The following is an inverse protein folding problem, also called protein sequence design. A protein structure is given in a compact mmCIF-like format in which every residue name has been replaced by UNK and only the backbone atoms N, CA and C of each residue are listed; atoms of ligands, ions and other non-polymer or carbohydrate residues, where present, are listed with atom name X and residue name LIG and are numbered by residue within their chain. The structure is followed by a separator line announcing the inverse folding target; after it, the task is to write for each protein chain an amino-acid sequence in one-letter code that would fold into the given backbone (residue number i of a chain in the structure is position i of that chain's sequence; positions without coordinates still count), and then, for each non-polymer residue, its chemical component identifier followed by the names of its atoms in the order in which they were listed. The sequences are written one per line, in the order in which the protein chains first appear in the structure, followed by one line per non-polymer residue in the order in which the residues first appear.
data_IF_844264181691
#
_entry.id   IF_844264181691
#
_cell.length_a   1.000
_cell.length_b   1.000
_cell.length_c   1.000
_cell.angle_alpha   90.00
_cell.angle_beta   90.00
_cell.angle_gamma   90.00
#
_symmetry.space_group_name_H-M   'P 1'
#
loop_
_entity.id
_entity.type
_entity.pdbx_description
1 polymer ?
2 branched ?
3 branched ?
4 non-polymer ?
5 non-polymer ?
6 water ?
#
# COMPACT_ATOMS: atom_id res chain seq x y z
N UNK A 10 20.16 2.65 16.79
CA UNK A 10 20.43 3.03 18.23
C UNK A 10 19.24 3.10 19.26
N UNK A 11 18.16 3.79 18.89
CA UNK A 11 16.98 3.96 19.77
C UNK A 11 15.74 3.73 18.93
N UNK A 12 14.76 3.05 19.46
CA UNK A 12 13.54 2.72 18.68
C UNK A 12 12.74 3.97 18.42
N UNK A 13 12.12 4.09 17.26
CA UNK A 13 11.07 5.07 17.04
C UNK A 13 10.00 4.90 18.13
N UNK A 14 9.61 6.00 18.75
CA UNK A 14 8.63 6.00 19.82
C UNK A 14 7.23 5.63 19.37
N UNK A 15 6.75 6.16 18.22
CA UNK A 15 5.44 5.89 17.73
C UNK A 15 4.27 6.41 18.55
N UNK A 16 4.54 7.41 19.40
CA UNK A 16 3.54 7.89 20.34
C UNK A 16 2.91 9.24 20.01
N UNK A 17 3.41 9.90 19.00
CA UNK A 17 2.80 11.13 18.52
C UNK A 17 1.54 10.91 17.64
N UNK A 18 0.75 11.97 17.50
CA UNK A 18 -0.50 12.02 16.76
C UNK A 18 -0.29 12.51 15.33
N UNK A 19 -1.12 12.12 14.41
CA UNK A 19 -0.97 12.68 13.08
C UNK A 19 -0.98 14.20 13.05
N UNK A 20 -0.03 14.79 12.30
CA UNK A 20 0.06 16.22 12.06
C UNK A 20 -1.26 16.77 11.51
N UNK A 21 -1.70 17.95 12.00
CA UNK A 21 -2.81 18.71 11.36
C UNK A 21 -2.37 19.08 9.99
N UNK A 22 -3.16 18.81 8.98
CA UNK A 22 -2.75 19.20 7.61
C UNK A 22 -3.88 19.87 6.92
N UNK A 23 -3.61 20.50 5.78
CA UNK A 23 -4.68 21.10 4.96
C UNK A 23 -4.64 20.58 3.51
N UNK A 24 -3.56 19.93 3.13
CA UNK A 24 -3.39 19.51 1.71
C UNK A 24 -2.11 18.72 1.57
N UNK A 25 -1.75 18.42 0.31
CA UNK A 25 -0.77 17.40 -0.02
C UNK A 25 0.24 18.06 -0.96
N UNK A 26 1.49 18.04 -0.55
CA UNK A 26 2.61 18.59 -1.32
C UNK A 26 3.35 17.48 -1.98
N UNK A 27 3.72 17.66 -3.24
CA UNK A 27 4.40 16.57 -3.92
C UNK A 27 5.81 16.31 -3.43
N UNK A 28 6.07 15.02 -3.17
CA UNK A 28 7.28 14.50 -2.56
C UNK A 28 8.21 13.83 -3.61
N UNK A 29 7.68 12.96 -4.48
CA UNK A 29 8.57 12.34 -5.43
C UNK A 29 7.82 11.98 -6.69
N UNK A 30 8.61 11.73 -7.68
CA UNK A 30 8.17 11.15 -8.97
C UNK A 30 9.35 10.47 -9.61
N UNK A 31 9.26 9.19 -9.98
CA UNK A 31 10.45 8.48 -10.50
C UNK A 31 10.56 8.38 -11.99
N UNK A 32 9.46 8.58 -12.70
CA UNK A 32 9.46 8.44 -14.18
C UNK A 32 10.13 7.13 -14.64
N UNK A 33 9.86 6.03 -13.95
CA UNK A 33 10.60 4.80 -14.12
C UNK A 33 10.38 4.21 -15.53
N UNK A 34 9.14 4.28 -15.96
CA UNK A 34 8.77 3.69 -17.30
C UNK A 34 9.33 4.51 -18.42
N UNK A 35 9.16 5.83 -18.39
CA UNK A 35 9.77 6.68 -19.39
C UNK A 35 11.30 6.42 -19.52
N UNK A 36 11.98 6.31 -18.37
CA UNK A 36 13.41 6.10 -18.39
C UNK A 36 13.72 4.71 -18.89
N UNK A 37 12.85 3.76 -18.57
CA UNK A 37 13.07 2.35 -18.88
C UNK A 37 12.82 2.03 -20.36
N UNK A 38 12.34 3.01 -21.11
CA UNK A 38 12.18 2.87 -22.61
C UNK A 38 13.58 2.63 -23.21
N UNK A 39 14.61 3.20 -22.58
CA UNK A 39 16.01 3.07 -23.06
C UNK A 39 16.93 2.53 -21.98
N UNK A 40 16.81 2.98 -20.76
CA UNK A 40 17.71 2.48 -19.71
C UNK A 40 17.36 1.07 -19.24
N UNK A 41 18.12 0.53 -18.29
CA UNK A 41 17.93 -0.81 -17.83
C UNK A 41 17.17 -0.73 -16.53
N UNK A 42 15.84 -0.90 -16.64
CA UNK A 42 14.94 -0.70 -15.56
C UNK A 42 14.02 -1.92 -15.36
N UNK A 43 13.89 -2.31 -14.12
CA UNK A 43 12.99 -3.42 -13.82
C UNK A 43 11.57 -3.16 -14.22
N UNK A 44 10.91 -4.22 -14.68
CA UNK A 44 9.44 -4.28 -14.64
C UNK A 44 9.03 -4.45 -13.17
N UNK A 45 8.25 -3.52 -12.65
CA UNK A 45 7.85 -3.56 -11.21
C UNK A 45 6.34 -3.50 -10.94
N UNK A 46 5.97 -3.90 -9.74
CA UNK A 46 4.65 -3.61 -9.17
C UNK A 46 4.84 -3.18 -7.67
N UNK A 47 3.82 -2.52 -7.13
CA UNK A 47 3.77 -2.12 -5.70
C UNK A 47 4.99 -1.39 -5.21
N UNK A 48 5.22 -0.19 -5.72
CA UNK A 48 6.39 0.61 -5.33
C UNK A 48 6.09 1.40 -4.06
N UNK A 49 6.08 0.68 -2.94
CA UNK A 49 5.72 1.28 -1.69
C UNK A 49 6.89 1.93 -1.03
N UNK A 50 6.68 3.09 -0.38
CA UNK A 50 7.74 3.84 0.24
C UNK A 50 7.71 3.53 1.72
N UNK A 51 8.89 3.45 2.33
CA UNK A 51 8.94 3.34 3.78
C UNK A 51 10.20 4.06 4.19
N UNK A 52 10.22 4.59 5.43
CA UNK A 52 11.31 5.38 5.89
C UNK A 52 11.90 4.87 7.22
N UNK A 53 13.14 5.23 7.46
CA UNK A 53 13.81 4.95 8.74
C UNK A 53 13.85 6.25 9.52
N UNK A 54 14.74 6.32 10.49
CA UNK A 54 15.04 7.57 11.15
C UNK A 54 15.99 8.47 10.34
N UNK A 55 16.51 7.98 9.22
CA UNK A 55 17.51 8.72 8.39
C UNK A 55 17.10 8.95 6.95
N UNK A 56 16.38 8.02 6.35
CA UNK A 56 16.09 8.12 4.90
C UNK A 56 14.82 7.40 4.54
N UNK A 57 14.36 7.62 3.32
CA UNK A 57 13.23 6.88 2.82
C UNK A 57 13.68 6.05 1.62
N UNK A 58 13.01 4.95 1.41
CA UNK A 58 13.29 4.05 0.28
C UNK A 58 12.07 3.63 -0.40
N UNK A 59 12.13 3.35 -1.72
CA UNK A 59 11.04 2.68 -2.39
C UNK A 59 11.29 1.14 -2.47
N UNK A 60 10.37 0.35 -1.94
CA UNK A 60 10.40 -1.10 -2.03
C UNK A 60 9.49 -1.45 -3.23
N UNK A 61 9.77 -2.58 -3.84
CA UNK A 61 8.97 -3.03 -4.96
C UNK A 61 9.16 -4.48 -5.23
N UNK A 62 8.20 -5.08 -5.96
CA UNK A 62 8.34 -6.43 -6.42
C UNK A 62 8.71 -6.45 -7.91
N UNK A 63 9.66 -7.29 -8.26
CA UNK A 63 10.02 -7.46 -9.66
C UNK A 63 9.95 -8.92 -10.01
N UNK A 64 9.72 -9.26 -11.29
CA UNK A 64 9.90 -10.63 -11.74
C UNK A 64 11.35 -10.91 -12.19
N UNK A 65 12.25 -9.97 -11.99
CA UNK A 65 13.62 -10.05 -12.48
C UNK A 65 13.64 -10.05 -14.00
N UNK A 66 12.92 -9.11 -14.56
CA UNK A 66 12.96 -8.85 -15.94
C UNK A 66 13.00 -7.34 -16.09
N UNK A 67 13.62 -6.90 -17.17
CA UNK A 67 13.71 -5.48 -17.53
C UNK A 67 12.72 -5.07 -18.63
N UNK A 68 12.36 -3.79 -18.61
CA UNK A 68 11.54 -3.21 -19.62
C UNK A 68 12.18 -3.38 -20.96
N UNK A 69 11.35 -3.62 -21.97
CA UNK A 69 11.86 -3.80 -23.35
C UNK A 69 12.67 -5.04 -23.62
N UNK A 70 12.50 -6.05 -22.75
CA UNK A 70 13.09 -7.35 -22.93
C UNK A 70 12.03 -8.42 -22.99
N UNK A 71 12.33 -9.51 -23.69
CA UNK A 71 11.37 -10.64 -23.83
C UNK A 71 10.90 -11.25 -22.50
N UNK A 72 11.72 -11.15 -21.43
CA UNK A 72 11.31 -11.71 -20.19
C UNK A 72 10.24 -10.95 -19.44
N UNK A 73 9.92 -9.75 -19.92
CA UNK A 73 8.89 -8.96 -19.37
C UNK A 73 7.47 -9.44 -19.79
N UNK A 74 7.38 -10.40 -20.70
CA UNK A 74 6.13 -11.02 -21.02
C UNK A 74 5.27 -11.38 -19.78
N UNK A 75 4.07 -10.85 -19.76
CA UNK A 75 3.21 -10.90 -18.58
C UNK A 75 2.26 -12.09 -18.53
N UNK A 76 2.30 -12.99 -19.49
CA UNK A 76 1.40 -14.14 -19.43
C UNK A 76 2.17 -15.23 -18.71
N UNK A 77 2.23 -15.04 -17.40
CA UNK A 77 3.00 -15.81 -16.46
C UNK A 77 2.26 -15.65 -15.12
N UNK A 78 2.51 -16.56 -14.17
CA UNK A 78 1.86 -16.47 -12.86
C UNK A 78 2.32 -15.21 -12.12
N UNK A 79 1.41 -14.53 -11.42
CA UNK A 79 1.85 -13.44 -10.52
C UNK A 79 2.71 -14.04 -9.43
N UNK A 80 2.32 -15.23 -9.00
CA UNK A 80 3.03 -15.85 -7.85
C UNK A 80 4.10 -16.78 -8.33
N UNK A 81 5.17 -16.21 -8.86
CA UNK A 81 6.18 -17.03 -9.47
C UNK A 81 7.39 -17.13 -8.54
N UNK A 82 8.24 -18.13 -8.81
CA UNK A 82 9.47 -18.24 -8.05
C UNK A 82 10.52 -17.21 -8.42
N UNK A 83 10.29 -16.42 -9.49
CA UNK A 83 11.24 -15.40 -9.90
C UNK A 83 11.00 -14.09 -9.13
N UNK A 84 9.84 -13.93 -8.50
CA UNK A 84 9.43 -12.66 -7.96
C UNK A 84 10.28 -12.35 -6.70
N UNK A 85 10.76 -11.13 -6.63
CA UNK A 85 11.67 -10.70 -5.54
C UNK A 85 11.27 -9.31 -5.04
N UNK A 86 11.43 -9.08 -3.73
CA UNK A 86 11.32 -7.77 -3.17
C UNK A 86 12.70 -7.10 -3.20
N UNK A 87 12.75 -5.89 -3.74
CA UNK A 87 13.97 -5.13 -3.89
C UNK A 87 13.71 -3.70 -3.34
N UNK A 88 14.72 -2.84 -3.17
CA UNK A 88 14.44 -1.46 -2.85
C UNK A 88 15.49 -0.55 -3.46
N UNK A 89 15.13 0.70 -3.70
CA UNK A 89 16.04 1.70 -4.21
C UNK A 89 15.68 3.04 -3.55
N UNK A 90 16.57 4.01 -3.66
CA UNK A 90 16.27 5.37 -3.15
C UNK A 90 15.00 5.96 -3.76
N UNK A 91 14.28 6.71 -2.95
CA UNK A 91 13.03 7.36 -3.44
C UNK A 91 13.32 8.27 -4.62
N UNK A 92 12.53 8.15 -5.69
CA UNK A 92 12.62 9.09 -6.79
C UNK A 92 13.54 8.63 -7.93
N UNK A 93 14.21 7.48 -7.75
CA UNK A 93 15.09 6.91 -8.82
C UNK A 93 14.37 5.78 -9.56
N UNK A 94 14.67 5.68 -10.84
CA UNK A 94 14.21 4.57 -11.62
C UNK A 94 14.76 3.26 -11.05
N UNK A 95 13.92 2.24 -10.90
CA UNK A 95 14.36 1.01 -10.23
C UNK A 95 15.16 0.12 -11.14
N UNK A 96 16.49 0.19 -11.06
CA UNK A 96 17.38 -0.58 -11.94
C UNK A 96 18.20 -1.63 -11.19
N UNK A 97 18.71 -2.66 -11.90
CA UNK A 97 19.60 -3.62 -11.25
C UNK A 97 20.88 -2.91 -10.72
N UNK A 98 21.16 -1.59 -11.26
CA UNK A 98 22.42 -0.95 -10.94
C UNK A 98 22.24 -0.07 -9.72
N UNK A 99 21.01 0.19 -9.27
CA UNK A 99 20.84 1.03 -8.03
C UNK A 99 19.93 0.42 -6.96
N UNK A 100 19.42 -0.77 -7.22
CA UNK A 100 18.50 -1.46 -6.32
C UNK A 100 19.21 -2.51 -5.45
N UNK A 101 18.83 -2.62 -4.19
CA UNK A 101 19.28 -3.61 -3.25
C UNK A 101 18.32 -4.80 -3.24
N UNK A 102 18.81 -6.03 -3.01
CA UNK A 102 17.95 -7.18 -2.88
C UNK A 102 17.43 -7.27 -1.44
N UNK A 103 16.16 -7.56 -1.22
CA UNK A 103 15.63 -7.70 0.18
C UNK A 103 15.19 -9.14 0.47
N UNK A 104 14.37 -9.73 -0.42
CA UNK A 104 13.81 -11.03 -0.14
C UNK A 104 13.21 -11.66 -1.40
N UNK A 105 13.10 -12.97 -1.41
CA UNK A 105 12.35 -13.67 -2.49
C UNK A 105 10.88 -13.56 -2.07
N UNK A 106 10.05 -13.01 -2.93
CA UNK A 106 8.70 -12.65 -2.51
C UNK A 106 7.76 -12.39 -3.68
N UNK A 107 6.55 -12.98 -3.57
CA UNK A 107 5.42 -12.53 -4.38
C UNK A 107 4.35 -11.75 -3.62
N UNK A 108 4.55 -11.51 -2.29
CA UNK A 108 3.76 -10.62 -1.53
C UNK A 108 4.69 -10.17 -0.40
N UNK A 109 4.61 -8.92 -0.01
CA UNK A 109 5.62 -8.37 0.92
C UNK A 109 5.15 -7.19 1.79
N UNK A 110 5.93 -6.89 2.83
CA UNK A 110 5.82 -5.68 3.63
C UNK A 110 7.25 -5.40 4.19
N UNK A 111 7.48 -4.16 4.59
CA UNK A 111 8.72 -3.76 5.20
C UNK A 111 8.50 -2.57 6.07
N UNK A 112 9.35 -2.45 7.08
CA UNK A 112 9.30 -1.31 7.95
C UNK A 112 10.52 -1.24 8.81
N UNK A 113 10.86 -0.02 9.25
CA UNK A 113 12.09 0.23 10.06
C UNK A 113 11.67 0.62 11.46
N UNK A 114 12.21 -0.09 12.44
CA UNK A 114 11.88 0.24 13.84
C UNK A 114 12.70 1.36 14.51
N UNK A 115 13.55 2.05 13.78
CA UNK A 115 14.49 3.01 14.41
C UNK A 115 15.88 2.48 14.50
N UNK A 116 15.97 1.14 14.56
CA UNK A 116 17.23 0.44 14.62
C UNK A 116 17.62 -0.24 13.27
N UNK A 117 16.79 -1.14 12.79
CA UNK A 117 17.07 -1.81 11.50
C UNK A 117 15.80 -2.07 10.74
N UNK A 118 15.97 -2.48 9.48
CA UNK A 118 14.85 -2.86 8.63
C UNK A 118 14.29 -4.25 8.94
N UNK A 119 12.98 -4.33 9.09
CA UNK A 119 12.26 -5.58 8.99
C UNK A 119 11.72 -5.71 7.57
N UNK A 120 11.95 -6.85 6.96
CA UNK A 120 11.30 -7.18 5.69
C UNK A 120 10.57 -8.51 5.83
N UNK A 121 9.45 -8.60 5.14
CA UNK A 121 8.64 -9.78 5.16
C UNK A 121 8.39 -10.16 3.72
N UNK A 122 8.81 -11.35 3.35
CA UNK A 122 8.67 -11.79 1.94
C UNK A 122 8.07 -13.12 1.89
N UNK A 123 6.94 -13.24 1.17
CA UNK A 123 6.24 -14.47 1.12
C UNK A 123 6.54 -15.15 -0.18
N UNK A 124 7.02 -16.39 -0.13
CA UNK A 124 7.20 -17.22 -1.39
C UNK A 124 6.71 -18.63 -1.13
N UNK A 125 6.84 -19.54 -2.11
CA UNK A 125 6.35 -20.87 -1.97
C UNK A 125 5.01 -21.07 -2.70
N UNK A 126 4.49 -22.28 -2.58
CA UNK A 126 3.29 -22.68 -3.30
C UNK A 126 2.02 -22.11 -2.66
N UNK A 127 0.95 -22.09 -3.45
CA UNK A 127 -0.33 -21.56 -2.94
C UNK A 127 -0.88 -22.28 -1.73
N UNK A 128 -0.60 -23.57 -1.65
CA UNK A 128 -1.14 -24.37 -0.57
C UNK A 128 -0.24 -24.42 0.64
N UNK A 129 0.85 -23.69 0.59
CA UNK A 129 1.79 -23.69 1.72
C UNK A 129 2.86 -22.60 1.77
N UNK A 130 2.48 -21.35 1.50
CA UNK A 130 3.43 -20.30 1.30
C UNK A 130 4.01 -19.94 2.66
N UNK A 131 5.25 -19.48 2.62
CA UNK A 131 6.00 -19.09 3.86
C UNK A 131 6.49 -17.67 3.76
N UNK A 132 6.14 -16.85 4.74
CA UNK A 132 6.73 -15.58 4.96
C UNK A 132 8.07 -15.72 5.67
N UNK A 133 9.13 -15.22 5.02
CA UNK A 133 10.44 -15.14 5.61
C UNK A 133 10.60 -13.73 6.17
N UNK A 134 10.83 -13.65 7.47
CA UNK A 134 11.08 -12.36 8.10
C UNK A 134 12.60 -12.17 8.27
N UNK A 135 13.06 -10.98 7.93
CA UNK A 135 14.45 -10.60 8.09
C UNK A 135 14.54 -9.34 8.90
N UNK A 136 15.53 -9.29 9.76
CA UNK A 136 15.87 -8.06 10.50
C UNK A 136 17.33 -7.74 10.24
N UNK A 137 17.59 -6.53 9.74
CA UNK A 137 18.92 -6.16 9.22
C UNK A 137 19.45 -7.18 8.24
N UNK A 138 18.58 -7.70 7.37
CA UNK A 138 18.97 -8.67 6.34
C UNK A 138 19.22 -10.12 6.76
N UNK A 139 19.09 -10.45 8.03
CA UNK A 139 19.32 -11.81 8.53
C UNK A 139 17.97 -12.43 8.82
N UNK A 140 17.75 -13.66 8.34
CA UNK A 140 16.50 -14.36 8.66
C UNK A 140 16.30 -14.55 10.18
N UNK A 141 15.12 -14.12 10.67
CA UNK A 141 14.82 -14.12 12.11
C UNK A 141 13.56 -14.91 12.40
N UNK A 142 12.69 -15.20 11.43
CA UNK A 142 11.55 -16.03 11.74
C UNK A 142 10.85 -16.41 10.46
N UNK A 143 9.90 -17.31 10.58
CA UNK A 143 9.04 -17.64 9.39
C UNK A 143 7.59 -17.74 9.88
N UNK A 144 6.64 -17.44 9.00
CA UNK A 144 5.23 -17.68 9.28
C UNK A 144 4.71 -18.49 8.09
N UNK A 145 4.21 -19.70 8.35
CA UNK A 145 3.61 -20.50 7.26
C UNK A 145 2.09 -20.37 7.21
N UNK A 146 1.55 -20.46 6.00
CA UNK A 146 0.16 -20.49 5.76
C UNK A 146 -0.64 -21.34 6.73
N UNK A 147 -1.73 -20.85 7.26
CA UNK A 147 -2.54 -21.57 8.24
C UNK A 147 -3.87 -22.04 7.68
N UNK A 148 -4.21 -21.62 6.44
CA UNK A 148 -5.39 -22.12 5.70
C UNK A 148 -5.04 -22.78 4.38
N UNK A 149 -3.76 -22.75 4.02
CA UNK A 149 -3.34 -23.41 2.77
C UNK A 149 -4.01 -22.82 1.57
N UNK A 150 -4.22 -21.50 1.59
CA UNK A 150 -4.87 -20.82 0.46
C UNK A 150 -4.39 -19.40 0.28
N UNK A 151 -3.14 -19.30 -0.19
CA UNK A 151 -2.48 -18.03 -0.55
C UNK A 151 -2.26 -17.05 0.58
N UNK A 152 -1.38 -17.44 1.50
CA UNK A 152 -0.92 -16.50 2.51
C UNK A 152 -0.43 -15.24 1.84
N UNK A 153 -0.89 -14.07 2.27
CA UNK A 153 -0.52 -12.85 1.64
C UNK A 153 -0.61 -11.68 2.63
N UNK A 154 0.05 -10.56 2.30
CA UNK A 154 0.20 -9.44 3.20
C UNK A 154 0.00 -8.08 2.52
N UNK A 155 0.58 -7.04 3.12
CA UNK A 155 0.11 -5.65 2.86
C UNK A 155 0.41 -5.07 1.47
N UNK A 156 1.58 -5.39 0.93
CA UNK A 156 2.16 -4.65 -0.16
C UNK A 156 2.35 -3.15 0.15
N UNK A 157 2.67 -2.83 1.41
CA UNK A 157 3.05 -1.48 1.82
C UNK A 157 3.71 -1.63 3.17
N UNK A 158 4.07 -0.53 3.79
CA UNK A 158 4.83 -0.61 5.02
C UNK A 158 4.06 -1.07 6.24
N UNK A 159 4.76 -1.85 7.08
CA UNK A 159 4.23 -2.23 8.35
C UNK A 159 4.39 -1.01 9.29
N UNK A 160 3.91 -1.09 10.53
CA UNK A 160 3.85 0.08 11.43
C UNK A 160 4.63 -0.26 12.67
N UNK A 161 5.51 0.66 13.15
CA UNK A 161 6.39 0.38 14.28
C UNK A 161 6.14 1.36 15.41
N UNK A 162 6.10 0.86 16.62
CA UNK A 162 5.89 1.66 17.82
C UNK A 162 6.74 1.08 18.91
N UNK A 163 7.67 1.91 19.38
CA UNK A 163 8.57 1.57 20.50
C UNK A 163 9.22 0.18 20.38
N UNK A 164 9.72 -0.13 19.18
CA UNK A 164 10.42 -1.39 18.95
C UNK A 164 9.59 -2.62 18.57
N UNK A 165 8.28 -2.49 18.49
CA UNK A 165 7.38 -3.57 18.05
C UNK A 165 6.83 -3.09 16.73
N UNK A 166 6.84 -3.98 15.75
CA UNK A 166 6.30 -3.68 14.45
C UNK A 166 5.10 -4.59 14.23
N UNK A 167 4.11 -4.07 13.49
CA UNK A 167 2.84 -4.68 13.34
C UNK A 167 2.46 -4.80 11.85
N UNK A 168 1.85 -5.92 11.53
CA UNK A 168 1.38 -6.20 10.13
C UNK A 168 0.13 -7.07 10.16
N UNK A 169 -0.49 -7.27 8.99
CA UNK A 169 -1.75 -8.00 8.87
C UNK A 169 -1.56 -8.94 7.70
N UNK A 170 -1.91 -10.21 7.88
CA UNK A 170 -1.87 -11.21 6.79
C UNK A 170 -3.19 -11.83 6.60
N UNK A 171 -3.46 -12.25 5.36
CA UNK A 171 -4.68 -12.87 5.01
C UNK A 171 -4.37 -14.27 4.43
N UNK A 172 -5.29 -15.21 4.64
CA UNK A 172 -5.17 -16.58 4.13
C UNK A 172 -6.59 -17.09 3.89
N UNK A 173 -6.90 -17.57 2.68
CA UNK A 173 -8.24 -17.90 2.27
C UNK A 173 -8.68 -17.23 1.00
N UNK A 174 -9.93 -17.41 0.63
CA UNK A 174 -10.47 -16.95 -0.68
C UNK A 174 -10.38 -15.45 -0.83
N UNK A 175 -10.21 -14.99 -2.06
CA UNK A 175 -10.26 -13.54 -2.33
C UNK A 175 -11.67 -13.14 -2.82
N UNK A 176 -12.59 -14.11 -2.93
CA UNK A 176 -13.95 -13.92 -3.38
C UNK A 176 -14.98 -14.46 -2.39
N UNK A 177 -14.63 -14.48 -1.12
CA UNK A 177 -15.51 -14.99 -0.10
C UNK A 177 -14.87 -14.78 1.23
N UNK A 178 -15.51 -15.26 2.30
CA UNK A 178 -14.93 -15.15 3.62
C UNK A 178 -13.52 -15.72 3.66
N UNK A 179 -12.58 -14.99 4.28
CA UNK A 179 -11.23 -15.51 4.54
C UNK A 179 -10.84 -15.37 6.00
N UNK A 180 -9.57 -15.60 6.31
CA UNK A 180 -9.03 -15.49 7.67
C UNK A 180 -7.96 -14.43 7.72
N UNK A 181 -7.98 -13.65 8.82
CA UNK A 181 -7.18 -12.43 8.93
C UNK A 181 -6.45 -12.50 10.24
N UNK A 182 -5.16 -12.29 10.20
CA UNK A 182 -4.38 -12.20 11.41
C UNK A 182 -3.53 -10.94 11.53
N UNK A 183 -3.42 -10.43 12.76
CA UNK A 183 -2.46 -9.41 13.12
C UNK A 183 -1.26 -9.99 13.84
N UNK A 184 -0.05 -9.52 13.45
CA UNK A 184 1.20 -10.00 13.97
C UNK A 184 1.95 -8.89 14.61
N UNK A 185 2.53 -9.21 15.75
CA UNK A 185 3.42 -8.31 16.46
C UNK A 185 4.83 -8.87 16.39
N UNK A 186 5.79 -8.09 15.93
CA UNK A 186 7.13 -8.52 15.61
C UNK A 186 8.16 -7.65 16.31
N UNK A 187 9.10 -8.27 16.96
CA UNK A 187 10.20 -7.57 17.65
C UNK A 187 11.56 -8.14 17.21
N UNK A 188 12.40 -7.28 16.71
CA UNK A 188 13.72 -7.66 16.14
C UNK A 188 13.52 -8.84 15.16
N UNK A 189 12.48 -8.70 14.35
CA UNK A 189 12.14 -9.70 13.32
C UNK A 189 11.56 -11.05 13.80
N UNK A 190 11.31 -11.18 15.11
CA UNK A 190 10.68 -12.37 15.70
C UNK A 190 9.21 -12.14 16.07
N UNK A 191 8.31 -13.05 15.66
CA UNK A 191 6.91 -12.94 16.01
C UNK A 191 6.76 -13.15 17.52
N UNK A 192 6.23 -12.17 18.23
CA UNK A 192 6.05 -12.27 19.70
C UNK A 192 4.57 -12.50 20.06
N UNK A 193 3.66 -12.18 19.16
CA UNK A 193 2.24 -12.36 19.39
C UNK A 193 1.50 -12.31 18.09
N UNK A 194 0.40 -13.07 17.97
CA UNK A 194 -0.54 -12.92 16.84
C UNK A 194 -1.96 -13.14 17.34
N UNK A 195 -2.93 -12.57 16.64
CA UNK A 195 -4.34 -12.76 16.91
C UNK A 195 -5.10 -12.89 15.61
N UNK A 196 -6.06 -13.80 15.59
CA UNK A 196 -6.93 -13.95 14.45
C UNK A 196 -8.16 -13.08 14.62
N UNK A 197 -8.46 -12.22 13.65
CA UNK A 197 -9.66 -11.40 13.78
C UNK A 197 -10.93 -12.25 13.76
N UNK A 198 -11.88 -11.91 14.62
CA UNK A 198 -13.23 -12.43 14.51
C UNK A 198 -14.02 -11.41 13.72
N UNK A 199 -14.05 -11.60 12.39
CA UNK A 199 -14.64 -10.68 11.47
C UNK A 199 -15.50 -11.35 10.40
N UNK A 200 -16.59 -11.98 10.85
CA UNK A 200 -17.56 -12.52 9.93
C UNK A 200 -18.16 -11.47 9.03
N UNK A 201 -18.23 -11.78 7.75
CA UNK A 201 -18.81 -10.98 6.70
C UNK A 201 -17.92 -9.84 6.26
N UNK A 202 -16.73 -9.74 6.84
CA UNK A 202 -15.76 -8.71 6.48
C UNK A 202 -14.69 -9.36 5.59
N UNK A 203 -13.98 -8.56 4.80
CA UNK A 203 -12.89 -9.06 3.98
C UNK A 203 -11.74 -8.07 4.03
N UNK A 204 -10.53 -8.57 4.38
CA UNK A 204 -9.32 -7.76 4.44
C UNK A 204 -8.24 -8.26 3.50
N UNK A 205 -7.80 -7.36 2.61
CA UNK A 205 -6.62 -7.57 1.78
C UNK A 205 -5.77 -6.30 1.72
N UNK A 206 -4.46 -6.49 1.50
CA UNK A 206 -3.56 -5.39 1.11
C UNK A 206 -3.72 -4.18 2.02
N UNK A 207 -3.58 -4.38 3.32
CA UNK A 207 -3.76 -3.33 4.25
C UNK A 207 -2.70 -2.24 4.24
N UNK A 208 -3.13 -0.97 4.37
CA UNK A 208 -2.28 0.19 4.59
C UNK A 208 -2.42 0.54 6.08
N UNK A 209 -1.34 0.33 6.79
CA UNK A 209 -1.36 0.50 8.30
C UNK A 209 -0.39 1.57 8.70
N UNK A 210 -0.74 2.41 9.72
CA UNK A 210 0.11 3.50 10.09
C UNK A 210 -0.03 3.63 11.61
N UNK A 211 1.03 4.04 12.28
CA UNK A 211 0.91 4.33 13.69
C UNK A 211 0.32 5.76 13.96
N UNK A 212 -0.42 5.91 15.07
CA UNK A 212 -0.98 7.18 15.46
C UNK A 212 -1.30 7.03 16.99
N UNK A 213 -0.58 7.81 17.74
CA UNK A 213 -0.76 7.88 19.23
C UNK A 213 -0.68 6.50 19.87
N UNK A 214 0.43 5.82 19.60
CA UNK A 214 0.74 4.52 20.19
C UNK A 214 -0.22 3.36 19.82
N UNK A 215 -1.03 3.51 18.77
CA UNK A 215 -1.91 2.44 18.26
C UNK A 215 -1.74 2.42 16.78
N UNK A 216 -2.22 1.39 16.13
CA UNK A 216 -2.11 1.26 14.65
C UNK A 216 -3.49 1.33 14.06
N UNK A 217 -3.61 1.96 12.90
CA UNK A 217 -4.85 1.93 12.15
C UNK A 217 -4.48 1.36 10.80
N UNK A 218 -5.28 0.42 10.32
CA UNK A 218 -5.10 -0.17 8.98
C UNK A 218 -6.37 0.03 8.15
N UNK A 219 -6.22 0.45 6.89
CA UNK A 219 -7.33 0.63 5.97
C UNK A 219 -7.01 -0.26 4.82
N UNK A 220 -7.97 -1.07 4.40
CA UNK A 220 -7.67 -2.19 3.54
C UNK A 220 -8.58 -2.28 2.35
N UNK A 221 -8.48 -3.41 1.67
CA UNK A 221 -9.33 -3.67 0.45
C UNK A 221 -10.27 -4.86 0.72
N UNK A 222 -11.59 -4.68 0.55
CA UNK A 222 -12.55 -5.76 0.56
C UNK A 222 -12.69 -6.21 -0.88
N UNK A 223 -12.14 -7.38 -1.19
CA UNK A 223 -12.26 -7.95 -2.56
C UNK A 223 -13.49 -8.80 -2.83
N UNK A 224 -14.21 -9.10 -1.77
CA UNK A 224 -15.39 -9.98 -1.79
C UNK A 224 -16.65 -9.21 -2.16
N UNK A 225 -17.03 -8.27 -1.33
CA UNK A 225 -18.37 -7.65 -1.42
C UNK A 225 -18.50 -6.23 -0.75
N UNK A 226 -17.44 -5.45 -0.84
CA UNK A 226 -17.41 -4.12 -0.24
C UNK A 226 -16.79 -3.13 -1.21
N UNK A 227 -17.50 -2.03 -1.51
CA UNK A 227 -16.96 -0.94 -2.32
C UNK A 227 -16.51 0.23 -1.46
N UNK A 228 -16.83 0.17 -0.18
CA UNK A 228 -16.12 0.98 0.85
C UNK A 228 -15.01 0.18 1.42
N UNK A 229 -14.10 0.82 2.18
CA UNK A 229 -12.96 0.13 2.65
C UNK A 229 -13.15 -0.34 4.06
N UNK A 230 -12.76 -1.58 4.34
CA UNK A 230 -12.63 -2.04 5.74
C UNK A 230 -11.47 -1.44 6.49
N UNK A 231 -11.58 -1.44 7.81
CA UNK A 231 -10.48 -1.00 8.69
C UNK A 231 -10.39 -1.88 9.92
N UNK A 232 -9.18 -1.93 10.47
CA UNK A 232 -8.94 -2.56 11.72
C UNK A 232 -7.94 -1.72 12.46
N UNK A 233 -8.27 -1.43 13.69
CA UNK A 233 -7.30 -0.71 14.55
C UNK A 233 -6.98 -1.50 15.81
N UNK A 234 -5.81 -1.27 16.36
CA UNK A 234 -5.42 -2.11 17.51
C UNK A 234 -4.32 -1.47 18.34
N UNK A 235 -4.26 -1.85 19.60
CA UNK A 235 -3.21 -1.36 20.45
C UNK A 235 -2.02 -2.31 20.47
N UNK A 236 -0.92 -2.11 21.28
CA UNK A 236 0.30 -2.87 21.33
C UNK A 236 0.10 -4.31 21.80
N UNK A 237 -1.03 -4.60 22.43
CA UNK A 237 -1.33 -5.94 22.89
C UNK A 237 -2.27 -6.66 21.94
N UNK A 238 -2.46 -6.08 20.75
CA UNK A 238 -3.34 -6.66 19.71
C UNK A 238 -4.83 -6.75 20.11
N UNK A 239 -5.29 -5.90 21.05
CA UNK A 239 -6.71 -5.77 21.33
C UNK A 239 -7.22 -4.83 20.23
N UNK A 240 -8.21 -5.26 19.49
CA UNK A 240 -8.58 -4.62 18.21
C UNK A 240 -10.06 -4.18 18.12
N UNK A 241 -10.35 -3.32 17.16
CA UNK A 241 -11.69 -2.98 16.71
C UNK A 241 -11.72 -3.03 15.18
N UNK A 242 -12.88 -3.35 14.66
CA UNK A 242 -13.08 -3.42 13.21
C UNK A 242 -14.29 -2.63 12.76
N UNK A 243 -14.27 -2.17 11.51
CA UNK A 243 -15.46 -1.61 10.88
C UNK A 243 -15.16 -1.36 9.41
N UNK A 244 -16.04 -0.59 8.75
CA UNK A 244 -15.81 -0.09 7.40
C UNK A 244 -15.96 1.45 7.47
N UNK A 245 -15.24 2.14 6.61
CA UNK A 245 -15.35 3.58 6.54
C UNK A 245 -16.79 3.94 6.14
N UNK A 246 -17.41 4.83 6.90
CA UNK A 246 -18.88 5.06 6.77
C UNK A 246 -19.26 5.99 5.62
N UNK A 247 -18.33 6.83 5.16
CA UNK A 247 -18.67 7.84 4.21
C UNK A 247 -19.30 7.27 2.96
N UNK A 248 -20.22 8.03 2.38
CA UNK A 248 -20.85 7.71 1.06
C UNK A 248 -19.94 8.10 -0.07
N UNK A 249 -18.82 8.73 0.29
CA UNK A 249 -17.72 8.96 -0.67
C UNK A 249 -16.94 7.65 -0.70
N UNK A 250 -17.38 6.72 -1.54
CA UNK A 250 -16.85 5.34 -1.50
C UNK A 250 -15.38 5.30 -1.98
N UNK A 251 -14.55 4.51 -1.28
CA UNK A 251 -13.11 4.54 -1.44
C UNK A 251 -12.52 3.50 -2.43
N UNK A 252 -13.21 2.40 -2.72
CA UNK A 252 -12.57 1.30 -3.48
C UNK A 252 -12.79 1.58 -4.95
N UNK A 253 -12.16 0.75 -5.76
CA UNK A 253 -12.36 0.73 -7.23
C UNK A 253 -12.44 -0.74 -7.62
N UNK A 254 -13.53 -1.18 -8.26
CA UNK A 254 -14.74 -0.43 -8.65
C UNK A 254 -15.63 -0.06 -7.47
N UNK A 255 -16.60 0.79 -7.76
CA UNK A 255 -17.55 1.26 -6.73
C UNK A 255 -18.75 1.84 -7.44
N UNK A 256 -19.84 2.02 -6.73
CA UNK A 256 -20.96 2.80 -7.32
C UNK A 256 -20.67 4.30 -7.27
N UNK A 257 -21.55 5.10 -7.87
CA UNK A 257 -21.50 6.54 -7.68
C UNK A 257 -21.71 6.84 -6.19
N UNK A 258 -21.21 7.98 -5.74
CA UNK A 258 -21.35 8.29 -4.31
C UNK A 258 -22.81 8.35 -3.92
N UNK A 259 -23.12 7.93 -2.72
CA UNK A 259 -24.50 7.77 -2.30
C UNK A 259 -24.57 7.56 -0.80
N UNK A 260 -25.56 6.83 -0.29
CA UNK A 260 -25.59 6.52 1.10
C UNK A 260 -24.55 5.49 1.48
N UNK A 261 -23.74 5.82 2.48
CA UNK A 261 -22.69 4.93 2.90
C UNK A 261 -23.15 3.84 3.84
N UNK A 262 -22.30 3.07 4.58
CA UNK A 262 -22.49 2.05 5.56
C UNK A 262 -21.22 1.85 6.40
N UNK A 263 -21.42 1.65 7.69
CA UNK A 263 -20.33 1.30 8.61
C UNK A 263 -20.09 -0.20 8.60
N UNK A 264 -20.74 -1.08 7.48
CA UNK A 264 -20.43 -2.41 7.04
C UNK A 264 -20.18 -2.36 5.56
N UNK A 265 -19.97 -3.53 4.97
CA UNK A 265 -19.58 -3.55 3.55
C UNK A 265 -20.71 -3.12 2.65
N UNK A 266 -20.40 -2.26 1.69
CA UNK A 266 -21.34 -1.81 0.70
C UNK A 266 -21.25 -2.78 -0.47
N UNK A 267 -22.30 -3.56 -0.64
CA UNK A 267 -22.25 -4.67 -1.59
C UNK A 267 -22.26 -4.25 -3.07
N UNK A 268 -22.89 -3.11 -3.43
CA UNK A 268 -22.98 -2.70 -4.82
C UNK A 268 -21.56 -2.50 -5.39
N UNK A 269 -21.26 -3.11 -6.54
CA UNK A 269 -19.93 -3.07 -7.14
C UNK A 269 -18.81 -3.45 -6.16
N UNK A 270 -19.15 -4.29 -5.16
CA UNK A 270 -18.26 -4.66 -4.07
C UNK A 270 -17.15 -5.66 -4.38
N UNK A 271 -17.38 -6.50 -5.39
CA UNK A 271 -16.36 -7.46 -5.82
C UNK A 271 -15.19 -6.75 -6.53
N UNK A 272 -14.02 -7.38 -6.39
CA UNK A 272 -12.73 -6.89 -6.84
C UNK A 272 -12.42 -5.63 -6.00
N UNK A 273 -11.44 -4.87 -6.40
CA UNK A 273 -10.91 -3.82 -5.56
C UNK A 273 -9.59 -3.30 -6.08
N UNK A 274 -8.99 -2.40 -5.32
CA UNK A 274 -7.64 -1.88 -5.60
C UNK A 274 -7.07 -1.60 -4.20
N UNK A 275 -5.79 -1.88 -4.03
CA UNK A 275 -5.13 -1.49 -2.76
C UNK A 275 -5.26 0.03 -2.60
N UNK A 276 -5.59 0.49 -1.39
CA UNK A 276 -5.78 1.88 -1.09
C UNK A 276 -5.50 2.19 0.38
N UNK A 277 -5.77 3.42 0.77
CA UNK A 277 -5.47 3.89 2.16
C UNK A 277 -6.44 4.98 2.50
N UNK A 278 -6.44 5.39 3.78
CA UNK A 278 -7.12 6.62 4.18
C UNK A 278 -6.59 6.96 5.55
N UNK A 279 -6.73 8.22 5.96
CA UNK A 279 -6.22 8.69 7.31
C UNK A 279 -7.37 9.22 8.14
N UNK A 280 -7.51 8.66 9.35
CA UNK A 280 -8.59 9.06 10.26
C UNK A 280 -8.13 10.27 11.07
N UNK A 281 -8.94 11.32 11.13
CA UNK A 281 -8.67 12.46 12.01
C UNK A 281 -9.99 12.75 12.80
N UNK A 282 -10.09 12.26 14.01
CA UNK A 282 -11.35 12.32 14.78
C UNK A 282 -12.44 11.53 14.06
N UNK A 283 -13.56 12.20 13.81
CA UNK A 283 -14.65 11.61 13.04
C UNK A 283 -14.48 11.88 11.57
N UNK A 284 -13.40 12.59 11.20
CA UNK A 284 -13.13 12.94 9.83
C UNK A 284 -12.14 12.02 9.14
N UNK A 285 -12.11 12.05 7.81
CA UNK A 285 -11.23 11.15 7.07
C UNK A 285 -10.67 11.78 5.78
N UNK A 286 -9.37 11.61 5.55
CA UNK A 286 -8.78 11.86 4.22
C UNK A 286 -8.80 10.58 3.42
N UNK A 287 -9.53 10.60 2.30
CA UNK A 287 -9.61 9.47 1.44
C UNK A 287 -8.82 9.75 0.16
N UNK A 288 -7.95 8.83 -0.23
CA UNK A 288 -7.36 8.84 -1.57
C UNK A 288 -8.11 7.79 -2.39
N UNK A 289 -8.53 8.14 -3.60
CA UNK A 289 -9.18 7.15 -4.40
C UNK A 289 -8.97 7.48 -5.89
N UNK A 290 -9.25 6.51 -6.75
CA UNK A 290 -9.30 6.79 -8.16
C UNK A 290 -10.40 7.78 -8.50
N UNK A 291 -10.30 8.38 -9.69
CA UNK A 291 -11.39 9.26 -10.12
C UNK A 291 -12.47 8.48 -10.82
N UNK A 292 -12.12 7.44 -11.59
CA UNK A 292 -13.15 6.57 -12.20
C UNK A 292 -13.79 5.62 -11.18
N UNK A 293 -15.09 5.34 -11.34
CA UNK A 293 -15.77 4.34 -10.53
C UNK A 293 -15.56 2.91 -11.06
N UNK A 294 -15.03 2.77 -12.26
CA UNK A 294 -15.00 1.48 -12.93
C UNK A 294 -13.57 1.04 -13.20
N UNK A 295 -12.65 1.95 -13.58
CA UNK A 295 -11.25 1.53 -13.89
C UNK A 295 -10.25 2.25 -13.00
N UNK A 296 -9.04 1.76 -12.98
CA UNK A 296 -7.97 2.40 -12.20
C UNK A 296 -7.43 3.61 -12.97
N UNK A 297 -8.24 4.68 -13.02
CA UNK A 297 -7.97 5.92 -13.74
C UNK A 297 -8.15 7.11 -12.81
N UNK A 298 -7.18 8.01 -12.77
CA UNK A 298 -7.30 9.24 -12.02
C UNK A 298 -6.96 8.96 -10.57
N UNK A 299 -6.71 10.04 -9.84
CA UNK A 299 -6.49 9.94 -8.40
C UNK A 299 -6.77 11.30 -7.79
N UNK A 300 -7.44 11.29 -6.62
CA UNK A 300 -7.85 12.49 -5.92
C UNK A 300 -7.78 12.25 -4.41
N UNK A 301 -7.54 13.31 -3.64
CA UNK A 301 -7.66 13.30 -2.15
C UNK A 301 -8.86 14.12 -1.74
N UNK A 302 -9.73 13.53 -0.90
CA UNK A 302 -10.93 14.10 -0.43
C UNK A 302 -10.90 14.18 1.08
N UNK A 303 -11.21 15.34 1.59
CA UNK A 303 -11.40 15.50 3.02
C UNK A 303 -12.91 15.48 3.30
N UNK A 304 -13.34 14.54 4.13
CA UNK A 304 -14.77 14.42 4.53
C UNK A 304 -14.78 14.57 6.05
N UNK A 305 -15.20 15.75 6.56
CA UNK A 305 -15.00 16.06 8.01
C UNK A 305 -15.75 15.16 8.95
N UNK A 306 -16.79 14.46 8.49
CA UNK A 306 -17.48 13.45 9.30
C UNK A 306 -17.46 12.01 8.74
N UNK A 307 -16.55 11.74 7.83
CA UNK A 307 -16.72 10.62 6.99
C UNK A 307 -16.25 9.31 7.61
N UNK A 308 -15.56 9.37 8.76
CA UNK A 308 -15.22 8.13 9.39
C UNK A 308 -16.46 7.47 9.97
N UNK A 309 -17.36 8.29 10.52
CA UNK A 309 -18.49 7.81 11.29
C UNK A 309 -19.86 8.09 10.70
N UNK A 310 -20.01 8.99 9.75
CA UNK A 310 -21.32 9.32 9.20
C UNK A 310 -21.41 8.83 7.77
N UNK A 311 -22.61 8.53 7.37
CA UNK A 311 -22.84 7.86 6.07
C UNK A 311 -23.32 8.74 4.95
N UNK A 312 -23.34 10.07 5.16
CA UNK A 312 -23.72 10.96 4.06
C UNK A 312 -22.63 10.93 2.96
N UNK A 313 -22.96 11.46 1.79
CA UNK A 313 -22.03 11.54 0.68
C UNK A 313 -21.40 12.97 0.56
N UNK A 314 -21.57 13.83 1.57
CA UNK A 314 -21.03 15.18 1.49
C UNK A 314 -19.59 15.23 2.01
N UNK A 315 -18.76 15.99 1.30
CA UNK A 315 -17.36 16.25 1.68
C UNK A 315 -17.02 17.70 1.45
N UNK A 316 -15.89 18.21 1.97
CA UNK A 316 -15.64 19.65 1.90
C UNK A 316 -14.46 20.04 1.06
N UNK A 317 -13.44 19.19 0.95
CA UNK A 317 -12.24 19.51 0.13
C UNK A 317 -11.89 18.34 -0.83
N UNK A 318 -11.50 18.70 -2.09
CA UNK A 318 -10.96 17.70 -3.03
C UNK A 318 -9.66 18.30 -3.62
N UNK A 319 -8.62 17.52 -3.72
CA UNK A 319 -7.36 17.94 -4.33
C UNK A 319 -7.05 16.93 -5.44
N UNK A 320 -6.90 17.43 -6.65
CA UNK A 320 -6.54 16.59 -7.80
C UNK A 320 -5.05 16.12 -7.73
N UNK A 321 -4.82 14.87 -8.06
CA UNK A 321 -3.50 14.24 -8.04
C UNK A 321 -3.13 13.67 -9.41
N UNK A 322 -4.08 12.96 -10.02
CA UNK A 322 -3.94 12.44 -11.38
C UNK A 322 -5.28 12.60 -12.11
N UNK A 323 -5.22 13.09 -13.34
CA UNK A 323 -6.48 13.34 -14.05
C UNK A 323 -7.12 12.02 -14.46
N UNK A 324 -8.45 12.04 -14.69
CA UNK A 324 -9.20 10.82 -14.94
C UNK A 324 -8.82 10.25 -16.32
N UNK A 325 -8.20 11.08 -17.14
CA UNK A 325 -7.68 10.58 -18.46
C UNK A 325 -6.37 9.85 -18.38
N UNK A 326 -5.80 9.71 -17.17
CA UNK A 326 -4.55 9.01 -17.01
C UNK A 326 -4.65 7.84 -16.03
N UNK A 327 -3.81 6.81 -16.22
CA UNK A 327 -3.90 5.58 -15.44
C UNK A 327 -3.32 5.82 -14.05
N UNK A 328 -3.98 5.26 -13.06
CA UNK A 328 -3.45 5.18 -11.70
C UNK A 328 -3.23 3.71 -11.32
N UNK A 329 -3.54 3.26 -10.09
CA UNK A 329 -3.17 1.90 -9.72
C UNK A 329 -3.26 1.85 -8.19
N UNK A 330 -2.50 0.96 -7.63
CA UNK A 330 -2.42 0.84 -6.16
C UNK A 330 -2.04 2.14 -5.53
N UNK A 331 -2.40 2.31 -4.24
CA UNK A 331 -1.80 3.40 -3.50
C UNK A 331 -1.70 2.93 -2.03
N UNK A 332 -0.86 3.58 -1.26
CA UNK A 332 -0.69 3.17 0.11
C UNK A 332 -0.21 4.31 0.99
N UNK A 333 -0.45 4.18 2.29
CA UNK A 333 0.14 5.12 3.22
C UNK A 333 1.61 4.89 3.52
N UNK A 334 2.31 5.99 3.82
CA UNK A 334 3.54 5.90 4.63
C UNK A 334 3.62 7.06 5.60
N UNK A 335 4.32 6.84 6.69
CA UNK A 335 4.54 7.95 7.63
C UNK A 335 5.99 8.37 7.71
N UNK A 336 6.19 9.57 8.24
CA UNK A 336 7.52 10.06 8.58
C UNK A 336 7.50 10.47 10.07
N UNK A 337 8.22 9.68 10.78
CA UNK A 337 8.21 9.87 12.28
C UNK A 337 8.95 11.11 12.64
N UNK A 338 8.73 11.73 13.92
CA UNK A 338 9.52 12.82 14.55
C UNK A 338 11.01 12.61 14.54
N UNK A 339 11.58 11.25 14.72
CA UNK A 339 13.01 10.95 14.75
C UNK A 339 13.73 11.26 13.43
N UNK A 340 12.76 11.20 12.25
CA UNK A 340 13.28 11.61 10.96
C UNK A 340 13.06 13.09 10.70
N UNK A 341 11.87 13.61 10.98
CA UNK A 341 11.47 14.96 10.56
C UNK A 341 11.88 16.08 11.54
N UNK A 342 12.08 15.76 12.81
CA UNK A 342 12.19 16.84 13.81
C UNK A 342 10.89 17.49 14.28
N UNK A 343 9.75 17.06 13.75
CA UNK A 343 8.46 17.57 14.15
C UNK A 343 8.00 16.93 15.47
N UNK A 344 6.92 17.45 16.05
CA UNK A 344 6.32 16.86 17.29
C UNK A 344 5.11 16.00 16.95
N UNK A 345 4.87 15.73 15.68
CA UNK A 345 3.73 14.98 15.30
C UNK A 345 4.14 14.00 14.16
N UNK A 346 3.32 13.01 13.97
CA UNK A 346 3.45 11.99 12.93
C UNK A 346 3.01 12.47 11.56
N UNK A 347 3.93 12.50 10.59
CA UNK A 347 3.60 13.10 9.32
C UNK A 347 2.96 12.03 8.40
N UNK A 348 1.74 12.28 7.88
CA UNK A 348 1.17 11.32 6.95
C UNK A 348 1.62 11.60 5.52
N UNK A 349 1.98 10.56 4.80
CA UNK A 349 2.26 10.63 3.37
C UNK A 349 1.58 9.46 2.64
N UNK A 350 1.61 9.55 1.32
CA UNK A 350 1.09 8.48 0.48
C UNK A 350 1.82 8.37 -0.83
N UNK A 351 1.83 7.16 -1.36
CA UNK A 351 2.32 6.89 -2.74
C UNK A 351 1.20 6.39 -3.60
N UNK A 352 1.39 6.55 -4.91
CA UNK A 352 0.48 6.03 -5.89
C UNK A 352 1.33 5.35 -6.96
N UNK A 353 0.84 4.17 -7.38
CA UNK A 353 1.39 3.44 -8.48
C UNK A 353 0.63 3.80 -9.75
N UNK A 354 1.34 4.10 -10.82
CA UNK A 354 0.70 4.42 -12.11
C UNK A 354 0.96 3.25 -13.03
N UNK A 355 -0.08 2.46 -13.19
CA UNK A 355 0.04 1.20 -13.88
C UNK A 355 -0.05 1.38 -15.40
N UNK A 356 0.95 0.86 -16.09
CA UNK A 356 0.95 0.93 -17.56
C UNK A 356 1.03 -0.44 -18.15
N UNK A 357 0.45 -0.60 -19.34
CA UNK A 357 0.57 -1.89 -20.02
C UNK A 357 -0.74 -2.70 -19.92
N UNK A 358 -0.62 -4.02 -19.81
CA UNK A 358 -1.79 -4.90 -19.66
C UNK A 358 -2.52 -4.67 -18.32
N UNK A 359 -3.86 -4.85 -18.30
CA UNK A 359 -4.73 -5.32 -19.41
C UNK A 359 -5.25 -4.21 -20.28
N UNK A 360 -5.02 -2.95 -19.90
CA UNK A 360 -5.68 -1.82 -20.60
C UNK A 360 -5.03 -1.34 -21.85
N UNK A 361 -3.76 -1.70 -22.05
CA UNK A 361 -3.01 -1.17 -23.15
C UNK A 361 -2.29 -2.30 -23.89
N UNK A 362 -1.84 -2.02 -25.23
CA UNK A 362 -1.50 -3.05 -26.18
C UNK A 362 0.01 -3.42 -26.07
N UNK A 363 0.37 -3.98 -24.92
CA UNK A 363 1.76 -4.36 -24.66
C UNK A 363 1.81 -5.86 -24.24
N UNK A 364 3.00 -6.46 -24.18
CA UNK A 364 3.16 -7.78 -23.65
C UNK A 364 3.35 -7.73 -22.13
N UNK A 365 3.63 -6.54 -21.61
CA UNK A 365 4.03 -6.38 -20.21
C UNK A 365 3.08 -5.48 -19.39
N UNK A 366 3.30 -5.46 -18.05
CA UNK A 366 2.65 -4.54 -17.20
C UNK A 366 3.70 -4.03 -16.17
N UNK A 367 3.80 -2.74 -15.96
CA UNK A 367 4.64 -2.18 -14.89
C UNK A 367 3.97 -0.95 -14.31
N UNK A 368 4.50 -0.47 -13.18
CA UNK A 368 4.04 0.81 -12.54
C UNK A 368 5.22 1.78 -12.46
N UNK A 369 4.96 3.09 -12.55
CA UNK A 369 5.88 4.09 -12.04
C UNK A 369 5.27 4.65 -10.72
N UNK A 370 5.95 5.58 -10.05
CA UNK A 370 5.40 6.08 -8.79
C UNK A 370 5.45 7.61 -8.63
N UNK A 371 4.50 8.08 -7.82
CA UNK A 371 4.47 9.46 -7.32
C UNK A 371 4.18 9.34 -5.83
N UNK A 372 4.56 10.34 -5.09
CA UNK A 372 4.25 10.37 -3.64
C UNK A 372 4.10 11.80 -3.16
N UNK A 373 3.39 11.96 -2.01
CA UNK A 373 2.96 13.28 -1.51
C UNK A 373 3.02 13.21 -0.02
N UNK A 374 3.25 14.33 0.62
CA UNK A 374 3.20 14.42 2.09
C UNK A 374 2.21 15.47 2.50
N UNK A 375 1.52 15.21 3.63
CA UNK A 375 0.59 16.15 4.12
C UNK A 375 1.29 17.32 4.79
N UNK A 376 0.82 18.53 4.48
CA UNK A 376 1.28 19.75 5.05
C UNK A 376 0.16 20.69 5.48
N UNK A 377 0.50 21.59 6.39
CA UNK A 377 -0.42 22.64 6.81
C UNK A 377 -0.06 24.00 6.20
N UNK A 378 0.46 24.03 5.00
CA UNK A 378 0.77 25.26 4.29
C UNK A 378 0.09 25.14 2.91
N UNK A 379 0.30 26.10 2.05
CA UNK A 379 -0.41 26.15 0.75
C UNK A 379 0.00 25.02 -0.16
N UNK A 380 -1.01 24.52 -0.93
CA UNK A 380 -0.80 23.37 -1.80
C UNK A 380 -1.63 23.60 -3.03
N UNK A 381 -1.50 22.70 -3.98
CA UNK A 381 -2.25 22.84 -5.22
C UNK A 381 -2.50 21.48 -5.87
N UNK A 382 -3.66 21.33 -6.47
CA UNK A 382 -3.95 20.15 -7.28
C UNK A 382 -3.33 20.27 -8.67
N UNK A 383 -3.00 19.12 -9.24
CA UNK A 383 -2.57 19.04 -10.61
C UNK A 383 -2.70 17.59 -11.06
N UNK A 384 -2.19 17.25 -12.23
CA UNK A 384 -2.09 15.87 -12.66
C UNK A 384 -0.65 15.57 -12.89
N UNK A 385 -0.12 14.56 -12.17
CA UNK A 385 1.23 14.10 -12.37
C UNK A 385 1.24 12.63 -12.80
N UNK A 386 0.91 12.38 -14.08
CA UNK A 386 0.77 11.01 -14.58
C UNK A 386 2.09 10.35 -14.98
N UNK A 387 2.03 9.10 -15.40
CA UNK A 387 3.21 8.38 -15.71
C UNK A 387 4.01 8.98 -16.88
N UNK A 388 3.32 9.21 -17.98
CA UNK A 388 3.95 9.89 -19.13
C UNK A 388 4.69 9.06 -20.16
N UNK A 389 4.73 7.75 -20.01
CA UNK A 389 5.34 6.97 -21.05
C UNK A 389 4.43 6.88 -22.25
N UNK A 390 5.04 6.76 -23.39
CA UNK A 390 4.36 6.59 -24.71
C UNK A 390 4.43 5.12 -25.08
N UNK A 391 3.29 4.47 -25.01
CA UNK A 391 3.16 3.06 -25.33
C UNK A 391 2.54 2.89 -26.73
N UNK A 392 2.78 1.77 -27.38
CA UNK A 392 3.62 0.65 -26.88
C UNK A 392 5.13 0.92 -27.02
N UNK A 393 5.93 -0.02 -26.54
CA UNK A 393 7.39 0.04 -26.56
C UNK A 393 7.91 -0.86 -27.68
N UNK A 394 9.22 -0.76 -27.96
CA UNK A 394 9.85 -1.51 -29.01
C UNK A 394 9.60 -3.01 -28.88
N UNK A 395 9.60 -3.53 -27.66
CA UNK A 395 9.36 -4.99 -27.48
C UNK A 395 7.96 -5.52 -27.87
N UNK A 396 6.99 -4.61 -27.99
CA UNK A 396 5.59 -4.94 -28.23
C UNK A 396 5.30 -4.94 -29.75
N UNK A 397 6.26 -4.56 -30.58
CA UNK A 397 6.05 -4.35 -32.05
C UNK A 397 6.07 -5.66 -32.80
X LIG B 1 6.63 10.01 23.57
X LIG B 1 6.28 10.89 24.82
X LIG B 1 7.44 11.70 25.38
X LIG B 1 8.64 10.79 25.47
X LIG B 1 8.88 10.16 24.08
X LIG B 1 10.16 9.34 24.00
X LIG B 1 3.92 11.52 24.64
X LIG B 1 2.93 12.60 24.26
X LIG B 1 5.21 11.82 24.50
X LIG B 1 7.14 12.21 26.66
X LIG B 1 9.71 11.62 25.81
X LIG B 1 7.78 9.27 23.86
X LIG B 1 10.12 8.30 24.98
X LIG B 1 3.54 10.43 25.04
X LIG B 2 10.43 11.18 26.97
X LIG B 2 11.75 11.98 27.04
X LIG B 2 12.53 11.63 28.32
X LIG B 2 11.63 11.69 29.56
X LIG B 2 10.34 10.86 29.28
X LIG B 2 9.33 10.89 30.42
X LIG B 2 12.76 12.72 24.89
X LIG B 2 13.73 12.41 23.78
X LIG B 2 12.63 11.80 25.88
X LIG B 2 13.56 12.59 28.45
X LIG B 2 12.35 11.25 30.70
X LIG B 2 9.66 11.36 28.14
X LIG B 2 9.20 12.27 30.70
X LIG B 2 12.11 13.78 24.86
X LIG B 3 11.44 7.68 25.11
X LIG B 3 11.36 6.77 26.35
X LIG B 3 10.42 5.58 26.01
X LIG B 3 10.95 4.87 24.76
X LIG B 3 11.08 5.83 23.56
X LIG B 3 11.63 5.13 22.30
X LIG B 3 10.93 7.59 27.45
X LIG B 3 10.28 4.59 27.00
X LIG B 3 12.23 4.34 25.07
X LIG B 3 11.89 6.96 23.93
X LIG C 1 4.20 -14.54 -23.97
X LIG C 1 4.55 -15.01 -25.37
X LIG C 1 3.30 -15.62 -25.98
X LIG C 1 3.02 -16.89 -25.23
X LIG C 1 2.99 -16.64 -23.74
X LIG C 1 3.03 -18.08 -23.18
X LIG C 1 4.71 -12.93 -26.70
X LIG C 1 3.32 -12.47 -26.31
X LIG C 1 5.22 -14.06 -26.25
X LIG C 1 3.57 -15.88 -27.32
X LIG C 1 1.74 -17.42 -25.54
X LIG C 1 4.03 -15.74 -23.25
X LIG C 1 4.24 -18.33 -22.64
X LIG C 1 5.42 -12.27 -27.42
X LIG C 2 3.84 -19.52 -23.07
X LIG C 2 4.97 -20.43 -23.62
X LIG C 2 6.30 -20.01 -22.95
X LIG C 2 6.09 -20.20 -21.48
X LIG C 2 5.08 -19.14 -21.02
X LIG C 2 4.83 -19.21 -19.52
X LIG C 2 5.03 -20.31 -25.01
X LIG C 2 7.44 -20.75 -23.33
X LIG C 2 5.53 -21.48 -21.29
X LIG C 2 3.84 -19.43 -21.71
X LIG D 1 -19.58 13.51 5.01
X LIG E 1 -14.18 -4.16 -3.31
X LIG F 1 9.08 1.06 25.25
X LIG F 1 8.30 1.19 26.56
X LIG F 1 9.19 0.96 27.77
X LIG F 1 9.93 -0.35 27.69
X LIG F 1 10.71 -0.30 26.34
X LIG F 1 11.65 -1.47 26.12
X LIG F 1 6.45 2.75 26.62
X LIG F 1 5.98 4.16 26.79
X LIG F 1 7.73 2.51 26.69
X LIG F 1 8.37 1.05 28.90
X LIG F 1 10.80 -0.38 28.81
X LIG F 1 9.75 -0.19 25.28
X LIG F 1 10.89 -2.65 25.97
X LIG F 1 5.64 1.87 26.43
#
# INVERSE_FOLDING_TARGET
GSGDSGSPGSVALAGNSSLCPISGWAIYSKDNGIRIGSKGDVFVIREPFISCSHLECRTFFLTQGALLNDKHSNGTVKDRSPYRTLMSCPVGEAPSPYNSRFESVAWSASACHDGISWLTIGISGPDNGAVAVLKYNGIITDTIKSWRSNILRTQESECACINGSCFTIMTDGPSNGQASYKIFKVEKGKVVKSVELNAPNYHYEECSCYPDASEVMCVCRDNWHGSNRPWVSFNQNLEYQIGYICSGVFGDNPRPNDGTGSCGPVSSNGAYGVKGFSFKYGNGVWIGRTKSTSSRSGFEMIWDPNGWTETDSSFSVKQEIVAITDWSGYSGSFVQHPELTGLDCMRPCFWVELIRGRPKENTIWTSGSSISFCGVNSDTVGWSWPDGAELPFTIDK
NAG C1 C2 C3 C4 C5 C6 C7 C8 N2 O3 O4 O5 O6 O7
NAG C1 C2 C3 C4 C5 C6 C7 C8 N2 O3 O4 O5 O6 O7
FUC C1 C2 C3 C4 C5 C6 O2 O3 O4 O5
NAG C1 C2 C3 C4 C5 C6 C7 C8 N2 O3 O4 O5 O6 O7
FUC C1 C2 C3 C4 C5 C6 O2 O3 O4 O5
CA CA
CA CA
NAG C1 C2 C3 C4 C5 C6 C7 C8 N2 O3 O4 O5 O6 O7
#
